data_IF_667219152628
#
_entry.id   IF_667219152628
#
_cell.length_a   1.000
_cell.length_b   1.000
_cell.length_c   1.000
_cell.angle_alpha   90.00
_cell.angle_beta   90.00
_cell.angle_gamma   90.00
#
_symmetry.space_group_name_H-M   'P 1'
#
loop_
_entity.id
_entity.type
_entity.pdbx_description
1 polymer ?
#
# COMPACT_ATOMS: atom_id res chain seq x y z
N UNK A 1 -34.93 -27.12 -6.57
CA UNK A 1 -34.50 -26.23 -6.21
C UNK A 1 -34.02 -25.44 -6.93
N UNK A 2 -34.41 -24.24 -7.45
CA UNK A 2 -33.42 -23.54 -8.40
C UNK A 2 -31.85 -23.14 -8.14
N UNK A 3 -31.33 -23.73 -8.35
CA UNK A 3 -29.92 -23.35 -8.10
C UNK A 3 -29.86 -22.15 -8.53
N UNK A 4 -29.44 -20.85 -7.70
CA UNK A 4 -29.56 -19.50 -8.08
C UNK A 4 -28.10 -19.00 -8.76
N UNK A 5 -27.86 -19.65 -9.93
CA UNK A 5 -27.28 -19.61 -11.13
C UNK A 5 -25.93 -18.09 -11.12
N UNK A 6 -26.72 -17.35 -10.98
CA UNK A 6 -26.48 -15.73 -10.78
C UNK A 6 -25.58 -15.80 -9.32
N UNK A 7 -25.98 -16.44 -8.13
CA UNK A 7 -24.94 -15.95 -6.89
C UNK A 7 -23.67 -17.43 -6.90
N UNK A 8 -23.98 -18.57 -7.65
CA UNK A 8 -23.35 -19.38 -8.08
C UNK A 8 -22.15 -18.95 -8.87
N UNK A 9 -22.84 -18.12 -10.20
CA UNK A 9 -21.68 -17.45 -11.08
C UNK A 9 -20.72 -15.81 -10.07
N UNK A 10 -21.60 -15.76 -9.07
CA UNK A 10 -21.30 -14.31 -8.65
C UNK A 10 -20.01 -14.92 -7.62
N UNK A 11 -20.30 -15.56 -6.93
CA UNK A 11 -19.37 -16.84 -5.44
C UNK A 11 -17.93 -17.09 -6.20
N UNK A 12 -18.43 -17.85 -7.79
CA UNK A 12 -17.11 -18.02 -8.44
C UNK A 12 -16.35 -16.75 -8.84
N UNK A 13 -16.85 -15.80 -9.35
CA UNK A 13 -16.41 -14.44 -9.92
C UNK A 13 -15.46 -13.60 -7.98
N UNK A 14 -15.59 -13.79 -7.13
CA UNK A 14 -15.54 -13.08 -5.72
C UNK A 14 -13.71 -13.75 -5.17
N UNK A 15 -13.57 -15.52 -6.06
CA UNK A 15 -12.68 -16.10 -5.67
C UNK A 15 -11.67 -15.96 -6.56
N UNK A 16 -11.76 -14.63 -7.80
CA UNK A 16 -10.76 -14.76 -8.71
C UNK A 16 -9.62 -13.24 -8.43
N UNK A 17 -8.42 -13.26 -8.85
CA UNK A 17 -7.39 -12.54 -8.36
C UNK A 17 -8.09 -11.01 -9.14
N UNK A 18 -8.80 -10.89 -10.05
CA UNK A 18 -9.73 -9.26 -10.64
C UNK A 18 -10.25 -8.96 -9.58
N UNK A 19 -11.13 -9.40 -9.02
CA UNK A 19 -12.02 -8.98 -7.81
C UNK A 19 -11.04 -9.05 -6.77
N UNK A 20 -10.14 -9.33 -6.03
CA UNK A 20 -9.20 -8.77 -5.21
C UNK A 20 -8.25 -7.48 -5.71
N UNK A 21 -8.18 -7.35 -6.88
CA UNK A 21 -7.64 -6.11 -7.36
C UNK A 21 -8.45 -5.14 -7.54
N UNK A 22 -9.81 -5.06 -7.82
CA UNK A 22 -10.90 -4.70 -7.78
C UNK A 22 -11.23 -3.91 -6.17
N UNK A 23 -11.14 -4.85 -5.26
CA UNK A 23 -11.67 -4.44 -3.37
C UNK A 23 -10.06 -3.46 -3.44
N UNK A 24 -9.13 -3.90 -4.05
CA UNK A 24 -7.67 -3.31 -3.60
C UNK A 24 -8.01 -1.92 -4.06
N UNK A 25 -8.38 -1.34 -5.65
CA UNK A 25 -8.76 -0.08 -6.01
C UNK A 25 -9.87 0.60 -5.35
N UNK A 26 -10.72 -0.32 -4.85
CA UNK A 26 -11.81 0.53 -4.40
C UNK A 26 -11.62 0.91 -3.12
N UNK A 27 -10.41 -0.36 -1.84
CA UNK A 27 -10.48 0.68 -0.73
C UNK A 27 -9.78 1.70 -1.10
N UNK A 28 -8.43 1.94 -1.89
CA UNK A 28 -7.46 2.69 -2.28
C UNK A 28 -8.17 4.07 -2.44
N UNK A 29 -9.47 4.30 -3.19
CA UNK A 29 -9.85 5.36 -3.42
C UNK A 29 -10.49 5.69 -2.59
N UNK A 30 -11.31 4.70 -1.44
CA UNK A 30 -12.08 5.57 -0.21
C UNK A 30 -11.17 5.95 0.44
N UNK A 31 -9.83 5.49 1.15
CA UNK A 31 -8.39 6.08 1.53
C UNK A 31 -8.14 7.06 1.19
N UNK A 32 -8.51 7.58 0.03
CA UNK A 32 -7.20 8.70 -0.68
C UNK A 32 -8.63 10.11 -0.40
N UNK A 33 -9.87 9.76 -0.50
CA UNK A 33 -11.18 10.70 -0.56
C UNK A 33 -10.57 11.35 0.82
N UNK A 34 -10.95 9.91 1.68
CA UNK A 34 -11.06 10.32 3.02
C UNK A 34 -9.60 11.07 3.23
N UNK A 35 -8.41 10.84 3.04
CA UNK A 35 -7.25 11.45 3.42
C UNK A 35 -7.06 13.19 2.91
N UNK A 36 -7.87 13.37 1.63
CA UNK A 36 -8.30 14.80 1.29
C UNK A 36 -9.18 15.55 1.92
N UNK A 37 -10.30 14.61 2.42
CA UNK A 37 -11.34 15.33 3.39
C UNK A 37 -10.54 15.97 4.49
N UNK A 38 -9.62 14.74 5.72
CA UNK A 38 -8.85 15.13 6.63
C UNK A 38 -7.91 16.31 6.89
N UNK A 39 -7.53 16.31 5.54
CA UNK A 39 -6.16 17.46 5.58
C UNK A 39 -7.02 18.56 4.73
N UNK A 40 -8.50 18.48 5.08
CA UNK A 40 -9.43 19.73 4.19
C UNK A 40 -9.77 20.62 5.70
N UNK A 41 -9.97 19.52 6.97
CA UNK A 41 -10.02 19.76 7.94
C UNK A 41 -9.40 20.22 8.98
N UNK A 42 -8.36 20.49 8.43
CA UNK A 42 -6.88 20.96 9.17
C UNK A 42 -6.49 19.53 9.43
N UNK A 43 -6.74 18.66 9.71
CA UNK A 43 -5.28 17.23 10.65
C UNK A 43 -4.13 17.29 9.35
N UNK A 44 -3.31 16.93 10.14
CA UNK A 44 -2.09 16.45 9.30
C UNK A 44 -2.15 15.08 8.64
N UNK A 45 -1.62 15.80 7.53
CA UNK A 45 -1.34 13.73 6.58
C UNK A 45 -0.45 12.95 7.90
N UNK A 46 -1.14 11.51 7.15
CA UNK A 46 -0.47 10.69 7.94
C UNK A 46 1.15 10.30 7.37
N UNK A 47 2.29 10.57 8.49
CA UNK A 47 3.16 10.91 8.38
C UNK A 47 4.03 9.39 7.50
N UNK A 48 5.31 9.28 6.53
CA UNK A 48 5.31 8.71 5.98
C UNK A 48 6.64 8.72 6.51
N UNK A 49 6.58 8.11 7.45
CA UNK A 49 7.61 6.71 8.56
C UNK A 49 8.58 6.34 7.52
N UNK A 50 10.04 6.62 8.14
CA UNK A 50 11.31 6.36 7.06
C UNK A 50 11.13 4.94 7.94
N UNK A 51 11.10 4.05 6.65
CA UNK A 51 10.79 2.47 7.19
C UNK A 51 12.05 2.12 7.36
N UNK A 52 13.23 2.48 6.86
CA UNK A 52 14.39 2.12 7.26
C UNK A 52 15.37 3.46 6.65
N UNK A 53 16.87 3.55 7.43
CA UNK A 53 17.58 4.50 7.13
C UNK A 53 19.27 3.79 6.53
N UNK A 54 19.35 3.70 5.11
CA UNK A 54 20.67 3.32 5.16
C UNK A 54 21.69 3.98 5.59
N UNK A 55 22.87 3.57 6.77
CA UNK A 55 23.88 3.63 7.05
C UNK A 55 25.04 3.81 5.95
N UNK A 56 25.76 4.77 6.08
CA UNK A 56 27.03 5.00 4.98
C UNK A 56 28.26 3.34 5.20
N UNK A 57 28.18 3.13 3.78
CA UNK A 57 29.11 2.33 4.52
C UNK A 57 30.95 2.99 4.40
N UNK A 58 31.41 1.74 5.57
CA UNK A 58 33.01 2.08 5.72
C UNK A 58 34.08 1.71 5.20
N UNK A 59 34.06 2.20 3.71
CA UNK A 59 34.98 2.42 2.82
C UNK A 59 35.33 3.54 2.82
N UNK A 60 36.18 4.22 3.54
CA UNK A 60 37.32 5.27 3.50
C UNK A 60 38.13 5.67 4.48
N UNK A 61 38.65 4.76 5.27
CA UNK A 61 39.77 4.97 5.99
C UNK A 61 40.89 4.04 4.95
N UNK A 62 41.28 5.35 3.84
CA UNK A 62 42.36 4.87 3.46
C UNK A 62 43.97 4.76 4.03
N UNK A 63 44.54 4.19 4.75
CA UNK A 63 45.51 3.69 5.68
C UNK A 63 46.56 3.83 4.68
N UNK A 64 46.69 5.54 4.44
CA UNK A 64 47.30 6.80 4.04
C UNK A 64 48.52 6.72 5.13
N UNK A 65 49.61 6.51 5.55
CA UNK A 65 50.64 7.10 5.81
C UNK A 65 51.55 6.57 7.00
N UNK A 66 52.30 5.63 7.26
CA UNK A 66 53.73 6.31 7.36
C UNK A 66 54.66 5.06 7.87
N UNK A 67 55.94 4.76 6.84
CA UNK A 67 57.03 4.40 6.90
C UNK A 67 58.22 4.55 6.30
#
# INVERSE_FOLDING_TARGET
>A
MYTNDFEAAFSAFLDRHEYDEAENYLFFMVRLAFSAGWQAAGGQPPVSEKIYQLLPSPAGEEQSGKE
#
